data_IF_589828251232
#
_entry.id   IF_589828251232
#
_cell.length_a   1.000
_cell.length_b   1.000
_cell.length_c   1.000
_cell.angle_alpha   90.00
_cell.angle_beta   90.00
_cell.angle_gamma   90.00
#
_symmetry.space_group_name_H-M   'P 1'
#
loop_
_entity.id
_entity.type
_entity.pdbx_description
1 polymer ?
#
# COMPACT_ATOMS: atom_id res chain seq x y z
N UNK A 1 44.91 23.96 -54.61
CA UNK A 1 44.56 23.97 -52.82
C UNK A 1 43.21 23.37 -52.94
N UNK A 2 42.92 21.76 -52.31
CA UNK A 2 41.96 21.18 -52.26
C UNK A 2 41.35 21.29 -50.91
N UNK A 3 40.14 22.07 -50.50
CA UNK A 3 39.89 21.87 -49.03
C UNK A 3 38.93 20.93 -48.77
N UNK A 4 39.09 19.92 -48.01
CA UNK A 4 38.26 18.62 -47.56
C UNK A 4 37.55 19.05 -46.51
N UNK A 5 35.97 19.46 -46.97
CA UNK A 5 34.74 19.45 -45.91
C UNK A 5 34.76 18.35 -45.20
N UNK A 6 34.81 17.55 -43.80
CA UNK A 6 34.59 16.68 -43.07
C UNK A 6 33.07 17.27 -42.62
N UNK A 7 32.23 16.21 -43.07
CA UNK A 7 30.79 16.27 -42.48
C UNK A 7 30.87 15.46 -41.01
N UNK A 8 30.57 16.38 -40.19
CA UNK A 8 30.49 15.47 -39.11
C UNK A 8 28.77 14.60 -39.03
N UNK A 9 28.07 13.65 -39.07
CA UNK A 9 27.28 12.99 -38.80
C UNK A 9 27.23 12.39 -37.78
N UNK A 10 26.08 13.75 -37.00
CA UNK A 10 25.66 13.65 -35.62
C UNK A 10 24.47 12.48 -35.92
N UNK A 11 24.81 11.38 -35.42
CA UNK A 11 23.85 10.14 -35.09
C UNK A 11 22.65 10.53 -33.53
N UNK A 12 21.83 10.53 -33.63
CA UNK A 12 20.70 10.87 -32.21
C UNK A 12 20.73 9.53 -31.29
N UNK A 13 20.73 9.39 -30.60
CA UNK A 13 21.31 8.60 -29.32
C UNK A 13 19.72 8.86 -28.79
N UNK A 14 18.81 7.18 -29.57
CA UNK A 14 17.81 7.26 -29.30
C UNK A 14 17.83 6.46 -27.79
N UNK A 15 17.31 7.08 -26.94
CA UNK A 15 17.29 7.04 -25.45
C UNK A 15 16.31 6.08 -25.48
N UNK A 16 16.42 4.44 -25.62
CA UNK A 16 15.19 3.68 -24.95
C UNK A 16 14.91 4.41 -23.81
N UNK A 17 13.76 4.77 -23.38
CA UNK A 17 13.40 4.89 -22.33
C UNK A 17 13.11 2.88 -21.95
N UNK A 18 13.71 2.44 -21.50
CA UNK A 18 12.90 1.14 -20.69
C UNK A 18 11.89 1.44 -19.99
N UNK A 19 10.99 0.60 -20.69
CA UNK A 19 9.29 0.99 -20.19
C UNK A 19 9.82 -0.12 -18.94
N UNK A 20 9.84 0.06 -17.57
CA UNK A 20 10.11 -0.70 -16.81
C UNK A 20 8.56 -1.76 -16.77
N UNK A 21 8.75 -2.86 -16.76
CA UNK A 21 7.30 -3.70 -17.22
C UNK A 21 6.94 -3.44 -15.63
N UNK A 22 5.36 -4.26 -15.89
CA UNK A 22 4.31 -3.70 -14.69
C UNK A 22 4.20 -5.10 -13.43
N UNK A 23 4.73 -4.88 -12.69
CA UNK A 23 4.79 -5.80 -11.76
C UNK A 23 3.45 -6.65 -11.70
N UNK A 24 3.56 -7.74 -11.39
CA UNK A 24 2.14 -8.25 -11.24
C UNK A 24 2.12 -8.21 -9.41
N UNK A 25 1.09 -7.71 -9.03
CA UNK A 25 0.55 -7.81 -7.91
C UNK A 25 -0.28 -8.90 -7.37
N UNK A 26 -0.86 -9.54 -8.39
CA UNK A 26 -2.17 -10.21 -8.13
C UNK A 26 -1.29 -12.03 -7.13
N UNK A 27 -2.37 -11.73 -6.25
CA UNK A 27 -2.10 -13.17 -4.74
C UNK A 27 -2.69 -12.61 -3.66
N UNK A 28 -2.20 -13.70 -2.53
CA UNK A 28 -2.53 -12.92 -1.17
C UNK A 28 -1.54 -12.70 -0.80
N UNK A 29 -1.33 -11.67 0.34
CA UNK A 29 -0.15 -11.21 0.99
C UNK A 29 -0.98 -10.58 2.60
N UNK A 30 0.14 -11.72 3.45
CA UNK A 30 -0.18 -11.12 4.66
C UNK A 30 0.90 -9.86 5.29
N UNK A 31 0.01 -9.81 6.19
CA UNK A 31 0.86 -8.40 6.26
C UNK A 31 2.25 -8.72 7.56
N UNK A 32 3.83 -8.18 7.12
CA UNK A 32 4.30 -7.75 8.11
C UNK A 32 4.41 -7.01 9.53
N UNK A 33 4.17 -5.75 8.95
CA UNK A 33 4.08 -4.87 9.82
C UNK A 33 2.93 -3.26 8.86
N UNK A 34 2.25 -2.52 10.01
CA UNK A 34 1.84 -1.42 9.95
C UNK A 34 2.10 -0.58 10.51
N UNK A 35 3.64 0.41 10.64
CA UNK A 35 3.80 1.88 11.06
C UNK A 35 3.16 2.66 10.82
N UNK A 36 3.85 3.37 11.54
CA UNK A 36 4.12 5.12 11.23
C UNK A 36 5.10 5.66 11.18
N UNK A 37 5.73 5.60 10.69
CA UNK A 37 6.93 7.47 10.59
C UNK A 37 6.99 8.44 11.18
N UNK A 38 7.18 8.73 12.29
CA UNK A 38 7.23 10.47 12.63
C UNK A 38 8.17 10.98 12.07
N UNK A 39 7.96 12.66 12.42
CA UNK A 39 8.63 13.63 11.12
C UNK A 39 10.21 13.73 11.91
N UNK A 40 10.45 13.52 13.23
CA UNK A 40 11.63 13.27 13.64
C UNK A 40 12.20 11.88 13.44
N UNK A 41 11.91 10.88 12.59
CA UNK A 41 12.35 9.53 12.04
C UNK A 41 12.01 8.26 13.07
N UNK A 42 11.48 8.80 13.96
CA UNK A 42 11.48 7.05 15.05
C UNK A 42 9.85 6.99 14.63
N UNK A 43 9.84 5.64 14.78
CA UNK A 43 8.30 4.67 14.65
C UNK A 43 7.14 4.57 15.36
N UNK A 44 6.24 4.50 15.24
CA UNK A 44 5.00 4.14 15.91
C UNK A 44 4.51 2.83 15.18
N UNK A 45 3.61 2.15 16.36
CA UNK A 45 2.85 1.07 16.07
C UNK A 45 1.38 1.15 16.39
N UNK A 46 0.55 1.76 15.24
CA UNK A 46 -1.19 2.65 14.97
C UNK A 46 -1.35 0.84 15.04
N UNK A 47 -1.35 -0.35 14.79
CA UNK A 47 -1.98 -1.24 14.78
C UNK A 47 -1.48 -2.09 16.04
N UNK A 48 -0.44 -1.85 17.01
CA UNK A 48 -0.10 -2.64 17.60
C UNK A 48 1.61 -3.28 17.05
N UNK A 49 2.29 -4.11 18.14
CA UNK A 49 3.52 -4.54 17.54
C UNK A 49 3.15 -5.65 16.90
N UNK A 50 2.27 -6.65 16.85
CA UNK A 50 2.15 -8.13 15.86
C UNK A 50 0.69 -7.02 15.33
N UNK A 51 0.55 -6.50 14.36
CA UNK A 51 -0.68 -6.54 13.57
C UNK A 51 -0.98 -7.91 12.51
N UNK A 52 -2.18 -7.99 12.40
CA UNK A 52 -2.91 -8.83 11.22
C UNK A 52 -3.69 -8.32 10.22
N UNK A 53 -3.17 -8.61 9.17
CA UNK A 53 -3.49 -8.26 7.81
C UNK A 53 -3.79 -9.24 6.72
N UNK A 54 -4.58 -9.22 5.92
CA UNK A 54 -4.70 -9.60 4.57
C UNK A 54 -4.95 -9.02 3.57
N UNK A 55 -4.03 -8.79 2.49
CA UNK A 55 -4.52 -7.95 1.00
C UNK A 55 -4.42 -9.20 0.31
N UNK A 56 -5.81 -9.29 -0.73
CA UNK A 56 -5.97 -10.06 -1.91
C UNK A 56 -6.12 -9.09 -3.09
N UNK A 57 -5.70 -9.60 -4.09
CA UNK A 57 -5.55 -8.82 -5.34
C UNK A 57 -5.88 -9.97 -6.53
N UNK A 58 -6.77 -9.83 -7.34
CA UNK A 58 -7.16 -10.84 -8.24
C UNK A 58 -6.00 -10.24 -9.77
N UNK A 59 -6.60 -10.94 -10.93
CA UNK A 59 -5.67 -10.86 -11.98
C UNK A 59 -6.65 -9.29 -13.07
N UNK A 60 -7.56 -9.17 -12.78
CA UNK A 60 -8.22 -7.70 -13.06
C UNK A 60 -7.80 -6.72 -12.42
N UNK A 61 -7.15 -6.93 -11.43
CA UNK A 61 -6.41 -5.60 -9.82
C UNK A 61 -8.01 -5.18 -8.82
N UNK A 62 -8.85 -5.96 -8.94
CA UNK A 62 -9.87 -6.17 -7.94
C UNK A 62 -9.20 -6.37 -6.35
N UNK A 63 -9.14 -6.17 -5.17
CA UNK A 63 -8.40 -6.04 -4.36
C UNK A 63 -9.52 -5.71 -3.06
N UNK A 64 -8.92 -6.61 -1.83
CA UNK A 64 -9.89 -6.75 -0.87
C UNK A 64 -8.16 -6.14 0.53
N UNK A 65 -8.19 -5.31 1.47
CA UNK A 65 -7.36 -5.18 2.24
C UNK A 65 -7.48 -4.70 3.67
N UNK A 66 -7.43 -5.80 4.51
CA UNK A 66 -7.87 -5.99 6.24
C UNK A 66 -6.64 -5.58 6.76
N UNK A 67 -6.54 -5.00 8.07
CA UNK A 67 -5.46 -4.85 8.91
C UNK A 67 -6.13 -4.82 10.15
N UNK A 68 -5.69 -5.23 11.08
CA UNK A 68 -6.58 -5.13 12.50
C UNK A 68 -4.95 -5.78 13.86
N UNK A 69 -5.46 -4.27 14.95
CA UNK A 69 -4.35 -5.14 15.84
C UNK A 69 -5.02 -5.94 16.57
N UNK A 70 -4.17 -6.75 16.85
CA UNK A 70 -3.62 -8.01 17.44
C UNK A 70 -4.37 -7.84 19.01
N UNK A 71 -4.15 -6.99 19.73
CA UNK A 71 -4.13 -6.20 21.12
C UNK A 71 -5.86 -5.99 21.54
N UNK A 72 -6.53 -5.69 20.20
CA UNK A 72 -7.90 -5.25 20.84
C UNK A 72 -8.58 -5.98 21.74
N UNK A 73 -9.28 -5.66 22.67
CA UNK A 73 -9.82 -6.39 23.97
C UNK A 73 -11.11 -6.71 23.17
N UNK A 74 -11.55 -8.42 23.12
CA UNK A 74 -12.90 -8.53 23.17
C UNK A 74 -14.38 -7.56 23.94
N UNK A 75 -15.27 -7.33 23.20
CA UNK A 75 -16.14 -7.17 24.14
C UNK A 75 -16.74 -7.93 24.98
N UNK A 76 -16.85 -7.08 26.40
CA UNK A 76 -17.42 -8.10 27.76
C UNK A 76 -18.73 -8.54 27.72
N UNK A 77 -19.50 -7.89 26.71
CA UNK A 77 -20.65 -8.45 26.85
C UNK A 77 -20.93 -9.44 25.67
N UNK A 78 -20.21 -9.33 25.18
CA UNK A 78 -20.12 -10.90 23.56
C UNK A 78 -20.66 -10.13 22.71
N UNK A 79 -21.37 -8.89 22.72
CA UNK A 79 -22.51 -8.54 21.73
C UNK A 79 -21.59 -7.30 21.14
N UNK A 80 -21.41 -7.29 20.04
CA UNK A 80 -20.87 -5.86 19.39
C UNK A 80 -22.52 -4.95 19.41
N UNK A 81 -23.52 -5.11 19.47
CA UNK A 81 -24.94 -3.54 19.94
C UNK A 81 -24.32 -3.69 21.44
N UNK A 82 -23.74 -3.70 22.36
CA UNK A 82 -23.57 -3.42 23.91
C UNK A 82 -22.82 -3.08 24.48
N UNK A 83 -21.69 -2.78 23.62
CA UNK A 83 -20.13 -2.30 23.54
C UNK A 83 -19.96 -0.81 24.66
N UNK A 84 -18.74 -0.57 25.01
CA UNK A 84 -19.04 0.21 25.80
C UNK A 84 -18.57 1.59 25.00
N UNK A 85 -18.47 2.24 25.28
CA UNK A 85 -17.53 3.69 24.08
C UNK A 85 -16.17 3.43 23.60
N UNK A 86 -15.70 2.99 24.85
CA UNK A 86 -14.05 2.87 24.77
C UNK A 86 -13.83 1.04 23.88
N UNK A 87 -14.54 0.25 23.96
CA UNK A 87 -14.71 -0.89 23.23
C UNK A 87 -14.84 -0.46 21.58
N UNK A 88 -15.85 0.20 21.49
CA UNK A 88 -16.22 1.00 19.89
C UNK A 88 -14.94 1.37 19.39
N UNK A 89 -14.73 2.65 20.14
CA UNK A 89 -12.91 3.41 19.99
C UNK A 89 -12.08 2.80 19.57
N UNK A 90 -11.66 1.59 20.52
CA UNK A 90 -10.57 0.80 20.15
C UNK A 90 -10.55 0.10 18.72
N UNK A 91 -11.86 -0.43 18.93
CA UNK A 91 -12.51 -1.67 17.71
C UNK A 91 -12.33 -0.74 16.62
N UNK A 92 -12.80 0.53 16.42
CA UNK A 92 -12.87 1.17 15.17
C UNK A 92 -11.26 1.71 15.41
N UNK A 93 -10.38 2.33 15.50
CA UNK A 93 -9.08 2.76 15.80
C UNK A 93 -7.97 1.68 15.44
N UNK A 94 -8.37 0.28 16.35
CA UNK A 94 -7.62 -0.97 15.87
C UNK A 94 -7.99 -1.51 14.36
N UNK A 95 -8.93 -0.92 13.41
CA UNK A 95 -8.95 -1.76 12.58
C UNK A 95 -9.05 -0.42 11.20
N UNK A 96 -8.41 -1.31 9.96
CA UNK A 96 -8.62 -0.61 8.88
C UNK A 96 -8.95 -1.88 7.69
N UNK A 97 -9.94 -1.22 7.11
CA UNK A 97 -10.53 -2.53 6.16
C UNK A 97 -11.06 -1.38 4.86
N UNK A 98 -10.81 -1.69 3.17
CA UNK A 98 -11.06 -1.45 2.09
C UNK A 98 -11.19 -2.40 0.84
N UNK A 99 -12.09 -2.19 0.25
CA UNK A 99 -11.74 -2.94 -1.36
C UNK A 99 -12.40 -1.70 -1.84
N UNK A 100 -11.79 -2.59 -3.45
CA UNK A 100 -12.08 -1.50 -4.59
C UNK A 100 -11.60 -1.82 -6.04
N UNK A 101 -10.59 -1.44 -6.38
CA UNK A 101 -9.63 -1.92 -7.77
C UNK A 101 -8.69 -1.13 -7.67
N UNK A 102 -7.56 -1.65 -7.85
CA UNK A 102 -6.19 -1.25 -7.83
C UNK A 102 -5.99 -1.29 -9.29
N UNK A 103 -4.48 0.09 -9.35
CA UNK A 103 -4.06 0.42 -10.41
C UNK A 103 -2.33 0.30 -10.29
N UNK A 104 -1.66 0.23 -10.95
CA UNK A 104 -0.22 -0.06 -10.94
C UNK A 104 0.55 0.94 -11.56
N UNK A 105 1.11 2.07 -11.40
CA UNK A 105 1.99 2.63 -12.23
C UNK A 105 4.01 2.21 -12.19
N UNK A 106 4.02 1.68 -12.52
CA UNK A 106 5.62 1.19 -12.94
C UNK A 106 6.71 2.16 -13.34
N UNK A 107 6.30 3.38 -13.76
CA UNK A 107 7.32 4.34 -13.92
C UNK A 107 7.12 5.34 -12.90
N UNK A 108 6.21 5.57 -12.44
CA UNK A 108 6.45 5.87 -10.71
C UNK A 108 6.95 5.67 -9.81
N UNK A 109 6.56 3.87 -9.84
CA UNK A 109 6.90 3.19 -8.57
C UNK A 109 5.28 3.40 -8.08
N UNK A 110 4.18 3.51 -8.41
CA UNK A 110 2.87 3.97 -7.44
C UNK A 110 1.77 2.96 -7.68
N UNK A 111 1.24 2.57 -6.40
CA UNK A 111 -0.66 2.16 -6.75
C UNK A 111 -1.24 3.27 -6.10
N UNK A 112 -1.88 3.10 -7.27
CA UNK A 112 -3.63 3.91 -6.89
C UNK A 112 -4.34 2.72 -6.27
N UNK A 113 -5.03 3.23 -5.33
CA UNK A 113 -6.69 2.23 -4.48
C UNK A 113 -7.33 2.93 -5.12
N UNK A 114 -8.31 2.75 -5.97
CA UNK A 114 -9.93 3.18 -5.90
C UNK A 114 -10.84 2.62 -5.20
N UNK A 115 -11.38 3.28 -4.02
CA UNK A 115 -12.27 2.57 -2.95
C UNK A 115 -13.13 2.42 -3.06
N UNK A 116 -13.92 1.46 -3.15
CA UNK A 116 -15.71 1.41 -3.38
C UNK A 116 -15.98 1.65 -1.79
N UNK A 117 -15.43 0.80 -1.18
CA UNK A 117 -16.07 0.61 0.26
C UNK A 117 -15.18 0.62 1.33
N UNK A 118 -15.42 0.88 2.91
CA UNK A 118 -14.31 1.54 3.41
C UNK A 118 -14.88 1.25 5.15
N UNK A 119 -13.69 0.44 6.35
CA UNK A 119 -14.78 0.80 7.67
C UNK A 119 -14.10 2.09 7.83
N UNK A 120 -13.48 2.83 7.51
CA UNK A 120 -13.68 4.34 7.28
C UNK A 120 -14.36 5.19 6.35
N UNK A 121 -15.66 5.62 6.63
CA UNK A 121 -16.90 5.85 5.26
C UNK A 121 -15.94 6.70 4.61
N UNK A 122 -15.19 7.83 5.26
CA UNK A 122 -14.46 9.35 4.54
C UNK A 122 -13.39 8.74 3.33
N UNK A 123 -13.35 7.60 3.14
CA UNK A 123 -12.22 6.82 2.20
C UNK A 123 -13.13 6.14 1.12
N UNK A 124 -14.41 6.42 1.08
CA UNK A 124 -15.39 5.42 -0.13
C UNK A 124 -15.14 6.66 -1.47
N UNK A 125 -15.51 6.32 -2.42
CA UNK A 125 -15.31 6.91 -3.66
C UNK A 125 -14.20 7.38 -3.83
N UNK A 126 -13.40 7.33 -3.00
CA UNK A 126 -11.71 8.37 -2.78
C UNK A 126 -10.79 7.30 -3.35
N UNK A 127 -9.55 8.05 -4.32
CA UNK A 127 -8.25 7.66 -5.00
C UNK A 127 -7.35 7.57 -3.77
N UNK A 128 -6.40 7.00 -3.68
CA UNK A 128 -5.51 7.10 -2.60
C UNK A 128 -4.50 6.82 -3.23
N UNK A 129 -3.42 7.52 -3.91
CA UNK A 129 -1.85 6.92 -4.46
C UNK A 129 -0.96 6.73 -3.46
N UNK A 130 -0.36 5.55 -3.50
CA UNK A 130 0.81 5.14 -2.81
C UNK A 130 1.98 4.65 -3.09
N UNK A 131 3.34 5.25 -3.16
CA UNK A 131 4.36 4.24 -3.79
C UNK A 131 5.12 3.61 -2.83
N UNK A 132 5.31 2.62 -4.21
CA UNK A 132 5.39 1.18 -3.41
C UNK A 132 6.91 0.47 -4.04
N UNK A 133 7.56 -0.57 -3.45
CA UNK A 133 8.49 -0.91 -3.32
C UNK A 133 8.28 -2.41 -3.58
N UNK A 134 9.02 -3.47 -4.66
CA UNK A 134 8.49 -4.43 -5.06
C UNK A 134 9.68 -5.57 -4.86
N UNK A 135 9.74 -5.99 -3.67
CA UNK A 135 11.54 -7.05 -4.18
C UNK A 135 11.14 -8.68 -3.79
N UNK A 136 11.15 -9.12 -5.10
CA UNK A 136 10.76 -10.60 -4.76
C UNK A 136 9.33 -10.69 -4.33
N UNK A 137 8.88 -11.71 -3.22
CA UNK A 137 7.67 -11.75 -2.50
C UNK A 137 7.62 -10.62 -1.46
N UNK A 138 8.15 -9.60 -0.97
CA UNK A 138 8.04 -8.32 -0.32
C UNK A 138 7.44 -7.00 -0.81
N UNK A 139 5.90 -7.07 -0.81
CA UNK A 139 5.48 -5.56 -1.00
C UNK A 139 5.17 -4.55 -0.03
N UNK A 140 6.30 -3.29 0.12
CA UNK A 140 5.89 -2.24 0.76
C UNK A 140 5.20 -0.89 0.01
N UNK A 141 4.66 -0.41 0.84
CA UNK A 141 4.44 0.98 0.45
C UNK A 141 4.01 1.76 1.66
N UNK A 142 4.29 3.41 0.85
CA UNK A 142 4.16 4.40 2.02
C UNK A 142 2.95 5.07 1.35
N UNK A 143 1.65 5.80 2.20
CA UNK A 143 0.73 6.44 2.26
C UNK A 143 1.36 7.55 2.21
N UNK A 144 0.45 8.81 1.86
CA UNK A 144 0.78 10.30 1.41
C UNK A 144 0.71 10.23 3.35
N UNK A 145 1.64 11.54 3.94
CA UNK A 145 1.70 12.02 4.78
C UNK A 145 0.67 12.67 5.43
N UNK A 146 0.35 12.29 6.85
CA UNK A 146 -0.69 12.94 7.53
C UNK A 146 -0.62 14.38 7.70
N UNK A 147 -1.57 15.27 8.32
CA UNK A 147 -1.64 16.67 8.50
C UNK A 147 -0.56 17.17 9.97
N UNK A 148 -0.39 16.20 10.75
CA UNK A 148 0.55 15.99 11.36
C UNK A 148 2.32 15.31 11.23
N UNK A 149 2.41 15.26 9.82
CA UNK A 149 3.72 14.93 9.72
C UNK A 149 3.59 13.49 9.27
N UNK A 150 3.00 12.31 9.85
CA UNK A 150 3.30 11.33 10.09
C UNK A 150 3.32 10.53 8.74
N UNK A 151 4.00 9.56 8.12
CA UNK A 151 3.75 8.77 7.18
C UNK A 151 3.71 7.40 7.33
N UNK A 152 2.16 6.81 7.17
CA UNK A 152 1.80 5.10 7.78
C UNK A 152 2.89 4.69 6.45
N UNK A 153 3.48 3.51 6.85
CA UNK A 153 3.82 2.72 6.36
C UNK A 153 3.53 1.05 6.38
N UNK A 154 2.97 0.01 5.19
CA UNK A 154 2.90 -0.55 5.52
C UNK A 154 3.97 -1.92 4.56
N UNK A 155 4.10 -3.25 4.91
CA UNK A 155 4.97 -4.19 4.56
C UNK A 155 4.11 -5.57 4.21
N UNK A 156 4.25 -6.54 3.45
CA UNK A 156 3.18 -7.14 2.76
C UNK A 156 3.98 -8.64 2.58
N UNK A 157 4.02 -10.15 2.95
CA UNK A 157 4.81 -10.88 2.30
C UNK A 157 3.59 -11.60 1.24
N UNK A 158 4.56 -12.40 0.32
CA UNK A 158 3.32 -13.01 -0.68
C UNK A 158 3.34 -14.56 -0.21
N UNK A 159 1.56 -14.90 -0.21
CA UNK A 159 1.40 -15.79 0.32
C UNK A 159 1.94 -16.88 -0.86
N UNK A 160 2.58 -18.03 -0.42
CA UNK A 160 3.00 -19.19 -1.46
C UNK A 160 1.67 -19.70 -1.86
N UNK A 161 1.89 -20.12 -2.96
CA UNK A 161 0.74 -21.00 -3.54
C UNK A 161 0.83 -22.12 -3.23
N UNK A 162 -0.27 -22.59 -2.07
CA UNK A 162 0.05 -24.20 -2.02
C UNK A 162 -0.29 -25.15 -3.17
N UNK A 163 0.08 -26.17 -3.22
CA UNK A 163 0.19 -26.66 -4.47
C UNK A 163 -1.39 -27.42 -4.31
#
# INVERSE_FOLDING_TARGET
MLGLVATLCFTPAVLAALSREKPNLAGTWTLAFADVVHPDGTRGHDYGDAPKGLLQIDAQGRYSLLIFDSARPRFASNDKKTGTPAEFETTVLGSSAHFGTLEVDAAAAAITFRIEGSSFPNWEHTQQVRKYELRGDVLSYRVPARANGDVPVSEWKRVANQP
#
